data_IF_845980729347
#
_entry.id   IF_845980729347
#
_cell.length_a   1.000
_cell.length_b   1.000
_cell.length_c   1.000
_cell.angle_alpha   90.00
_cell.angle_beta   90.00
_cell.angle_gamma   90.00
#
_symmetry.space_group_name_H-M   'P 1'
#
loop_
_entity.id
_entity.type
_entity.pdbx_description
1 polymer ?
#
# COMPACT_ATOMS: atom_id res chain seq x y z
N UNK A 1 43.66 23.73 5.35
CA UNK A 1 43.82 23.10 4.15
C UNK A 1 43.75 21.48 4.82
N UNK A 2 43.33 21.20 5.99
CA UNK A 2 43.79 19.59 5.96
C UNK A 2 42.24 19.14 6.88
N UNK A 3 41.44 19.80 7.40
CA UNK A 3 40.01 19.95 7.70
C UNK A 3 39.10 19.63 6.97
N UNK A 4 39.54 19.92 5.38
CA UNK A 4 38.21 20.12 4.49
C UNK A 4 38.30 19.26 3.89
N UNK A 5 39.48 18.62 3.62
CA UNK A 5 39.81 17.05 3.25
C UNK A 5 39.23 15.72 3.49
N UNK A 6 39.38 15.79 5.62
CA UNK A 6 38.82 15.14 6.19
C UNK A 6 36.96 15.14 6.27
N UNK A 7 36.30 16.33 5.60
CA UNK A 7 35.04 16.53 5.63
C UNK A 7 35.12 15.98 4.02
N UNK A 8 36.11 16.09 2.97
CA UNK A 8 35.34 16.05 1.54
C UNK A 8 35.32 14.05 1.62
N UNK A 9 36.34 13.49 2.87
CA UNK A 9 36.19 12.18 3.10
C UNK A 9 35.38 11.23 3.27
N UNK A 10 34.72 12.45 4.61
CA UNK A 10 33.58 11.66 5.09
C UNK A 10 32.43 12.03 4.37
N UNK A 11 32.23 12.94 3.60
CA UNK A 11 30.97 13.17 2.16
C UNK A 11 31.12 12.09 1.61
N UNK A 12 32.50 11.36 0.79
CA UNK A 12 32.66 10.70 -0.23
C UNK A 12 31.63 9.37 0.77
N UNK A 13 31.97 8.84 1.94
CA UNK A 13 32.42 7.61 2.39
C UNK A 13 29.92 7.71 3.32
N UNK A 14 29.86 8.90 3.07
CA UNK A 14 28.34 8.97 3.38
C UNK A 14 26.98 9.04 2.31
N UNK A 15 27.93 9.08 1.09
CA UNK A 15 27.18 8.89 -0.43
C UNK A 15 27.92 7.19 -0.55
N UNK A 16 28.78 7.08 -0.76
CA UNK A 16 28.80 5.60 -0.64
C UNK A 16 28.06 4.71 0.08
N UNK A 17 28.06 4.93 1.33
CA UNK A 17 26.85 4.08 2.41
C UNK A 17 25.38 4.13 2.29
N UNK A 18 25.17 5.37 1.65
CA UNK A 18 23.69 5.96 1.48
C UNK A 18 23.33 5.39 -0.40
N UNK A 19 24.05 4.96 -0.58
CA UNK A 19 24.03 4.31 -2.35
C UNK A 19 24.17 2.81 -1.83
N UNK A 20 24.82 2.13 -1.40
CA UNK A 20 24.79 0.61 -1.54
C UNK A 20 23.67 0.56 -0.17
N UNK A 21 22.96 1.32 0.76
CA UNK A 21 21.59 0.78 1.37
C UNK A 21 20.68 0.95 -0.15
N UNK A 22 20.82 1.90 -1.11
CA UNK A 22 19.70 1.90 -1.67
C UNK A 22 19.44 0.99 -2.93
N UNK A 23 21.14 0.62 -3.11
CA UNK A 23 21.06 -0.71 -3.78
C UNK A 23 20.73 -1.93 -3.29
N UNK A 24 20.99 -1.69 -1.96
CA UNK A 24 20.47 -3.01 -1.25
C UNK A 24 18.93 -3.08 -1.16
N UNK A 25 18.17 -1.99 -0.95
CA UNK A 25 16.95 -1.94 -1.12
C UNK A 25 16.59 -1.88 -2.35
N UNK A 26 16.82 -2.00 -3.42
CA UNK A 26 16.77 -2.46 -4.66
C UNK A 26 16.98 -3.82 -4.79
N UNK A 27 18.07 -4.51 -4.42
CA UNK A 27 18.10 -6.05 -4.64
C UNK A 27 17.38 -6.98 -3.58
N UNK A 28 17.20 -6.10 -2.33
CA UNK A 28 15.81 -6.62 -1.50
C UNK A 28 14.82 -7.50 -2.01
N UNK A 29 15.31 -8.59 -2.46
CA UNK A 29 14.28 -9.75 -2.14
C UNK A 29 13.59 -9.29 -1.00
N UNK A 30 12.45 -9.37 -0.88
CA UNK A 30 11.21 -9.27 0.19
C UNK A 30 11.47 -10.57 0.47
N UNK A 31 12.42 -10.80 2.11
CA UNK A 31 11.88 -11.78 2.60
C UNK A 31 10.69 -12.01 3.73
N UNK A 32 9.69 -12.54 1.87
CA UNK A 32 8.65 -12.79 2.82
C UNK A 32 8.84 -14.14 3.60
N UNK A 33 8.57 -13.98 5.22
CA UNK A 33 8.50 -14.68 6.16
C UNK A 33 7.18 -15.95 5.25
N UNK A 34 7.72 -17.06 4.89
CA UNK A 34 6.70 -18.21 4.68
C UNK A 34 5.54 -18.09 4.20
N UNK A 35 5.58 -17.28 3.46
CA UNK A 35 3.74 -16.96 2.39
C UNK A 35 3.65 -18.03 1.49
N UNK A 36 2.77 -18.89 1.44
CA UNK A 36 2.01 -19.49 0.42
C UNK A 36 1.55 -18.92 -0.72
N UNK A 37 0.97 -17.43 -0.68
CA UNK A 37 0.34 -16.57 -1.21
C UNK A 37 1.44 -16.05 -2.30
N UNK A 38 0.21 -16.32 -3.49
CA UNK A 38 0.79 -16.05 -5.20
C UNK A 38 0.89 -14.64 -5.14
N UNK A 39 1.89 -13.89 -5.73
CA UNK A 39 1.61 -12.85 -5.88
C UNK A 39 0.30 -12.49 -6.93
N UNK A 40 -0.80 -11.47 -6.61
CA UNK A 40 -1.98 -11.51 -7.15
C UNK A 40 -1.61 -10.69 -9.03
N UNK A 41 -0.55 -10.15 -8.60
CA UNK A 41 -0.23 -8.72 -9.55
C UNK A 41 -0.48 -9.02 -10.95
N UNK A 42 -0.09 -10.17 -11.11
CA UNK A 42 -0.03 -10.80 -12.70
C UNK A 42 -1.23 -11.09 -13.50
N UNK A 43 -2.11 -11.63 -11.98
CA UNK A 43 -3.73 -12.24 -12.22
C UNK A 43 -4.82 -10.83 -12.33
N UNK A 44 -4.80 -9.48 -11.65
CA UNK A 44 -4.72 -8.67 -11.36
C UNK A 44 -4.22 -7.39 -13.06
N UNK A 45 -3.72 -7.33 -13.34
CA UNK A 45 -3.15 -6.98 -14.88
C UNK A 45 -3.93 -7.87 -15.87
N UNK A 46 -3.46 -8.86 -15.95
CA UNK A 46 -4.64 -9.91 -17.34
C UNK A 46 -5.97 -9.23 -16.93
N UNK A 47 -6.69 -9.19 -15.81
CA UNK A 47 -8.19 -8.96 -15.71
C UNK A 47 -8.17 -7.37 -16.08
N UNK A 48 -7.81 -6.45 -16.00
CA UNK A 48 -7.51 -5.12 -16.63
C UNK A 48 -7.26 -5.35 -17.88
N UNK A 49 -6.50 -6.10 -18.54
CA UNK A 49 -6.60 -6.19 -20.28
C UNK A 49 -7.60 -6.86 -20.69
N UNK A 50 -7.80 -7.69 -19.99
CA UNK A 50 -9.45 -8.56 -20.24
C UNK A 50 -10.68 -7.92 -20.47
N UNK A 51 -10.74 -7.19 -19.27
CA UNK A 51 -12.18 -6.56 -18.86
C UNK A 51 -12.19 -5.20 -19.07
N UNK A 52 -11.04 -4.27 -19.13
CA UNK A 52 -11.07 -2.77 -19.46
C UNK A 52 -10.83 -2.14 -18.04
N UNK A 53 -10.43 -0.96 -18.34
CA UNK A 53 -10.22 -0.07 -16.68
C UNK A 53 -11.15 -0.13 -16.37
N UNK A 54 -12.72 0.50 -17.34
CA UNK A 54 -13.87 1.19 -16.35
C UNK A 54 -14.34 0.14 -15.59
N UNK A 55 -14.75 -1.16 -16.19
CA UNK A 55 -15.47 -2.29 -15.73
C UNK A 55 -14.53 -2.36 -14.31
N UNK A 56 -13.72 -2.68 -14.41
CA UNK A 56 -12.87 -2.97 -13.10
C UNK A 56 -13.04 -1.83 -12.34
N UNK A 57 -13.65 -0.28 -12.53
CA UNK A 57 -13.47 0.55 -11.49
C UNK A 57 -14.69 0.47 -11.00
N UNK A 58 -15.60 -0.17 -11.95
CA UNK A 58 -16.98 -0.05 -11.92
C UNK A 58 -17.53 -1.65 -10.45
N UNK A 59 -16.59 -2.70 -10.67
CA UNK A 59 -16.40 -3.56 -9.60
C UNK A 59 -15.47 -3.02 -8.42
N UNK A 60 -15.01 -1.95 -8.37
CA UNK A 60 -14.38 -1.45 -7.57
C UNK A 60 -14.99 -1.22 -6.76
N UNK A 61 -16.64 -0.21 -7.08
CA UNK A 61 -17.44 1.03 -5.98
C UNK A 61 -17.91 -0.42 -6.12
N UNK A 62 -18.39 -1.62 -6.64
CA UNK A 62 -19.53 -2.29 -5.75
C UNK A 62 -19.34 -3.37 -4.94
N UNK A 63 -17.62 -3.57 -4.98
CA UNK A 63 -17.09 -4.16 -3.39
C UNK A 63 -17.26 -3.16 -2.40
N UNK A 64 -17.03 -1.83 -2.75
CA UNK A 64 -17.19 -0.98 -1.64
C UNK A 64 -18.47 -0.70 -1.07
N UNK A 65 -19.36 -0.85 -1.82
CA UNK A 65 -20.78 -0.48 -1.19
C UNK A 65 -21.10 -1.86 -0.35
N UNK A 66 -20.53 -3.05 -0.86
CA UNK A 66 -21.05 -4.74 -0.30
C UNK A 66 -20.42 -4.17 1.05
N UNK A 67 -18.83 -3.91 1.47
CA UNK A 67 -18.36 -3.96 2.26
C UNK A 67 -19.24 -3.19 3.21
N UNK A 68 -19.46 -1.75 2.82
CA UNK A 68 -20.56 -0.90 3.26
C UNK A 68 -21.76 -1.27 4.18
N UNK A 69 -22.30 -2.13 3.22
CA UNK A 69 -24.34 -2.99 2.99
C UNK A 69 -23.24 -3.51 4.85
N UNK A 70 -22.35 -4.66 4.73
CA UNK A 70 -22.32 -5.59 5.65
C UNK A 70 -21.87 -4.85 7.01
N UNK A 71 -21.01 -3.81 6.97
CA UNK A 71 -20.57 -3.01 8.26
C UNK A 71 -21.68 -2.17 8.62
N UNK A 72 -22.86 -1.84 8.14
CA UNK A 72 -24.25 -1.33 8.44
C UNK A 72 -24.79 -2.38 8.84
N UNK A 73 -24.99 -3.48 8.10
CA UNK A 73 -25.81 -5.24 9.05
C UNK A 73 -24.64 -5.39 10.58
N UNK A 74 -23.67 -4.98 10.70
CA UNK A 74 -22.80 -5.27 12.13
C UNK A 74 -22.97 -4.50 12.76
N UNK A 75 -23.46 -3.04 12.75
CA UNK A 75 -23.46 -1.90 13.23
C UNK A 75 -25.32 -2.24 14.21
N UNK A 76 -26.00 -3.27 12.99
CA UNK A 76 -27.65 -3.53 13.37
C UNK A 76 -27.46 -4.44 14.42
N UNK A 77 -26.61 -5.19 15.19
CA UNK A 77 -26.78 -6.25 15.68
C UNK A 77 -26.48 -7.76 15.10
N UNK A 78 -26.46 -7.86 13.67
CA UNK A 78 -25.74 -9.17 13.11
C UNK A 78 -24.82 -9.21 13.24
N UNK A 79 -24.69 -10.60 13.44
CA UNK A 79 -23.42 -11.31 13.50
C UNK A 79 -22.84 -11.85 12.20
N UNK A 80 -22.29 -11.14 11.62
CA UNK A 80 -21.64 -11.58 10.11
C UNK A 80 -20.32 -11.29 9.92
N UNK A 81 -19.84 -11.33 10.60
CA UNK A 81 -18.29 -11.16 10.68
C UNK A 81 -17.67 -12.06 9.60
N UNK A 82 -17.85 -13.38 9.56
CA UNK A 82 -17.28 -13.76 8.31
C UNK A 82 -17.24 -12.80 6.42
N UNK A 83 -18.70 -12.89 6.71
CA UNK A 83 -18.84 -11.36 5.06
C UNK A 83 -18.24 -10.48 5.14
N UNK A 84 -18.09 -9.44 6.24
CA UNK A 84 -17.46 -8.76 6.68
C UNK A 84 -15.88 -8.88 6.07
N UNK A 85 -15.08 -10.01 6.29
CA UNK A 85 -13.54 -10.24 5.79
C UNK A 85 -13.68 -10.71 4.58
N UNK A 86 -14.72 -11.17 4.17
CA UNK A 86 -14.72 -11.75 2.25
C UNK A 86 -14.70 -10.11 1.34
N UNK A 87 -15.95 -8.99 2.18
CA UNK A 87 -16.41 -8.22 1.58
C UNK A 87 -14.96 -7.35 1.28
N UNK A 88 -14.40 -7.01 2.78
CA UNK A 88 -13.04 -6.32 3.02
C UNK A 88 -12.01 -7.17 2.12
N UNK A 89 -11.52 -8.42 1.59
CA UNK A 89 -10.70 -9.18 1.07
C UNK A 89 -10.98 -8.32 -0.27
N UNK A 90 -11.95 -8.18 -0.83
CA UNK A 90 -12.70 -8.11 -3.04
C UNK A 90 -12.11 -6.98 -2.69
N UNK A 91 -12.19 -5.91 -1.08
CA UNK A 91 -11.69 -4.48 -1.36
C UNK A 91 -10.65 -4.18 -1.26
N UNK A 92 -9.44 -4.79 -0.40
CA UNK A 92 -8.19 -5.43 -1.25
C UNK A 92 -7.83 -5.43 -1.90
N UNK A 93 -8.17 -6.27 -2.46
CA UNK A 93 -7.73 -6.72 -4.48
C UNK A 93 -7.96 -5.01 -4.82
N UNK A 94 -9.28 -4.67 -4.53
CA UNK A 94 -9.84 -3.68 -5.79
C UNK A 94 -9.27 -2.48 -5.78
N UNK A 95 -8.11 -2.20 -3.97
CA UNK A 95 -7.17 -1.32 -4.21
C UNK A 95 -6.27 -1.25 -5.03
N UNK A 96 -5.72 -2.89 -4.86
CA UNK A 96 -4.24 -2.78 -5.78
C UNK A 96 -4.52 -2.96 -7.36
N UNK A 97 -6.34 -3.27 -7.59
CA UNK A 97 -6.70 -2.77 -9.34
C UNK A 97 -6.64 -1.30 -9.43
N UNK A 98 -7.16 -0.74 -8.56
CA UNK A 98 -7.07 0.86 -8.33
C UNK A 98 -5.33 1.90 -8.96
N UNK A 99 -4.58 1.15 -7.92
CA UNK A 99 -3.52 1.71 -7.83
C UNK A 99 -2.58 1.15 -9.43
N UNK A 100 -2.87 0.04 -9.79
CA UNK A 100 -2.47 -0.39 -11.08
C UNK A 100 -3.26 0.21 -12.26
N UNK A 101 -4.30 0.74 -12.41
CA UNK A 101 -5.14 1.54 -13.21
C UNK A 101 -4.57 3.22 -13.28
N UNK A 102 -4.13 3.83 -12.09
CA UNK A 102 -3.77 5.30 -11.75
C UNK A 102 -2.43 5.45 -12.06
N UNK A 103 -1.38 4.33 -12.04
CA UNK A 103 0.03 4.42 -11.41
C UNK A 103 0.42 4.77 -10.14
N UNK A 104 -0.43 4.68 -9.36
CA UNK A 104 -0.33 4.79 -8.17
C UNK A 104 1.14 4.16 -7.50
N UNK A 105 2.30 4.59 -7.05
CA UNK A 105 3.53 3.57 -6.41
C UNK A 105 2.66 3.64 -4.66
N UNK A 106 3.65 2.88 -3.84
CA UNK A 106 3.44 2.47 -2.49
C UNK A 106 3.99 3.64 -2.17
N UNK A 107 5.16 4.02 -2.51
CA UNK A 107 5.55 5.53 -1.79
C UNK A 107 4.74 6.75 -1.88
N UNK A 108 3.94 6.96 -3.04
CA UNK A 108 3.28 8.12 -2.54
C UNK A 108 2.16 8.02 -1.89
N UNK A 109 1.18 6.50 -2.02
CA UNK A 109 0.26 6.16 -1.00
C UNK A 109 0.75 5.88 0.27
N UNK A 110 1.78 5.88 0.97
CA UNK A 110 2.52 6.01 2.10
C UNK A 110 2.43 7.20 2.72
N UNK A 111 3.24 7.81 2.19
CA UNK A 111 3.25 8.95 2.12
C UNK A 111 2.08 9.59 2.97
N UNK A 112 1.02 9.59 1.82
CA UNK A 112 -0.20 10.08 1.69
C UNK A 112 -1.22 9.81 3.45
N UNK A 113 -1.17 8.24 3.61
CA UNK A 113 -1.60 7.71 4.83
C UNK A 113 -0.63 8.33 6.20
N UNK A 114 0.51 8.51 6.46
CA UNK A 114 1.31 8.72 7.09
C UNK A 114 0.86 10.04 7.82
N UNK A 115 0.56 11.21 6.96
CA UNK A 115 0.47 12.55 7.16
C UNK A 115 -1.17 12.72 7.71
N UNK A 116 -2.27 11.70 6.75
CA UNK A 116 -3.65 11.55 7.87
C UNK A 116 -3.37 10.82 8.97
N UNK A 117 -2.31 10.19 9.66
CA UNK A 117 -2.20 9.41 10.53
C UNK A 117 -1.73 10.34 11.78
N UNK A 118 -0.71 11.29 11.38
CA UNK A 118 -0.51 12.30 12.04
C UNK A 118 -1.58 13.00 12.53
N UNK A 119 -2.37 13.12 11.83
CA UNK A 119 -2.91 14.56 11.83
C UNK A 119 -4.09 13.62 12.67
N UNK A 120 -4.41 12.83 12.86
CA UNK A 120 -5.22 11.86 13.98
C UNK A 120 -4.98 11.99 14.88
N UNK A 121 -3.38 11.65 14.98
CA UNK A 121 -2.61 11.81 16.99
C UNK A 121 -2.69 12.44 17.13
N UNK A 122 -2.07 13.74 16.36
CA UNK A 122 -2.38 15.33 16.97
C UNK A 122 -3.79 15.65 17.36
N UNK A 123 -5.04 15.47 16.78
CA UNK A 123 -6.41 15.63 17.43
C UNK A 123 -6.68 14.35 18.68
N UNK A 124 -6.03 13.54 18.90
CA UNK A 124 -6.04 12.84 20.27
C UNK A 124 -5.45 13.40 20.96
N UNK A 125 -4.07 13.95 20.71
CA UNK A 125 -2.93 14.95 22.02
C UNK A 125 -4.04 15.93 22.42
N UNK A 126 -4.91 16.80 21.64
CA UNK A 126 -5.37 18.05 22.09
C UNK A 126 -6.80 17.87 22.61
N UNK A 127 -7.53 16.60 22.87
CA UNK A 127 -8.90 16.26 23.10
C UNK A 127 -8.25 15.64 24.69
#
# INVERSE_FOLDING_TARGET
>A
MKRDNELEELLKILDKAINEKFENICNSSFNESNSQYKDPIPVLKKAICKYGKQAQLDVAVEEMAELTKEIIKSKRGASNYHQIVEELADVYIMMTQIKLIYGIYDEELINAMDLKIARLEKRLQND
#
